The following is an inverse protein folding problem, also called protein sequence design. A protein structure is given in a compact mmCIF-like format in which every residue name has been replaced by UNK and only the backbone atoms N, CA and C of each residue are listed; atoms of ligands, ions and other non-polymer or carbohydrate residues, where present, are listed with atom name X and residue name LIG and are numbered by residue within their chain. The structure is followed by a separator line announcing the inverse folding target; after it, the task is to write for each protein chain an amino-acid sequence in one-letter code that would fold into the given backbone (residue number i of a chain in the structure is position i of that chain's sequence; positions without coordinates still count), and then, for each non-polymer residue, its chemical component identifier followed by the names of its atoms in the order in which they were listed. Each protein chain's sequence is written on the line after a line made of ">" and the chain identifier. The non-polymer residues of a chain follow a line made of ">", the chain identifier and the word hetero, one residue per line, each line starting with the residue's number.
data_IF_164115990855
#
_entry.id   IF_164115990855
#
_cell.length_a   1.000
_cell.length_b   1.000
_cell.length_c   1.000
_cell.angle_alpha   90.00
_cell.angle_beta   90.00
_cell.angle_gamma   90.00
#
_symmetry.space_group_name_H-M   'P 1'
#
loop_
_entity.id
_entity.type
_entity.pdbx_description
1 polymer ?
#
# COMPACT_ATOMS: atom_id res chain seq x y z
N UNK A 1 -5.82 -6.88 29.42
CA UNK A 1 -4.32 -6.62 28.87
C UNK A 1 -4.35 -5.59 28.27
N UNK A 2 -3.17 -4.77 28.42
CA UNK A 2 -3.03 -3.48 27.92
C UNK A 2 -2.36 -3.46 26.62
N UNK A 3 -2.79 -2.17 25.76
CA UNK A 3 -1.93 -2.02 24.34
C UNK A 3 -0.54 -2.69 24.05
N UNK A 4 0.31 -2.18 24.85
CA UNK A 4 1.21 -3.02 25.10
C UNK A 4 1.63 -4.35 25.00
N UNK A 5 0.77 -5.09 26.27
CA UNK A 5 1.20 -6.71 26.23
C UNK A 5 0.56 -7.15 25.06
N UNK A 6 -0.59 -6.59 24.33
CA UNK A 6 -1.13 -7.24 23.00
C UNK A 6 0.28 -7.26 21.95
N UNK A 7 0.49 -5.94 22.01
CA UNK A 7 1.36 -5.89 20.72
C UNK A 7 2.62 -6.68 21.22
N UNK A 8 3.14 -6.73 22.39
CA UNK A 8 4.43 -7.75 22.45
C UNK A 8 4.00 -9.20 22.40
N UNK A 9 2.63 -9.54 22.86
CA UNK A 9 1.99 -11.13 22.36
C UNK A 9 2.24 -11.10 20.95
N UNK A 10 2.08 -10.39 20.07
CA UNK A 10 1.47 -10.33 18.55
C UNK A 10 2.96 -9.62 18.06
N UNK A 11 3.63 -9.61 18.18
CA UNK A 11 5.03 -9.28 17.28
C UNK A 11 6.08 -9.30 18.09
N UNK A 12 6.22 -9.62 19.66
CA UNK A 12 7.45 -10.37 20.15
C UNK A 12 7.67 -8.57 21.32
N UNK A 13 8.65 -8.85 22.21
CA UNK A 13 8.90 -8.41 23.11
C UNK A 13 9.36 -6.98 23.03
N UNK A 14 10.71 -6.76 21.78
CA UNK A 14 10.99 -5.79 21.77
C UNK A 14 10.12 -4.77 19.86
N UNK A 15 8.74 -5.40 19.69
CA UNK A 15 8.08 -4.75 18.54
C UNK A 15 7.81 -3.66 18.33
N UNK A 16 7.66 -2.96 20.05
CA UNK A 16 6.94 -1.80 20.05
C UNK A 16 7.98 -0.23 19.45
N UNK A 17 9.32 -0.85 20.11
CA UNK A 17 10.18 -0.11 19.75
C UNK A 17 11.12 0.00 18.28
N UNK A 18 10.97 -1.18 17.36
CA UNK A 18 11.49 -1.87 16.15
C UNK A 18 10.88 -1.18 15.36
N UNK A 19 9.25 -1.24 15.52
CA UNK A 19 8.14 -0.52 14.68
C UNK A 19 8.42 1.18 15.18
N UNK A 20 8.81 2.04 15.75
CA UNK A 20 9.34 3.03 16.09
C UNK A 20 7.79 3.63 16.67
N UNK A 21 7.40 2.81 17.76
CA UNK A 21 5.70 3.31 18.30
C UNK A 21 6.19 3.78 19.73
N UNK A 22 6.65 4.82 19.43
CA UNK A 22 7.53 6.01 20.55
C UNK A 22 6.15 6.36 21.33
N UNK A 23 5.49 7.06 20.66
CA UNK A 23 3.96 7.83 21.13
C UNK A 23 2.98 7.19 22.16
N UNK A 24 2.72 7.14 23.08
CA UNK A 24 1.72 6.26 23.72
C UNK A 24 0.41 6.52 23.58
N UNK A 25 0.24 7.27 22.66
CA UNK A 25 -1.10 7.12 21.52
C UNK A 25 -1.10 6.34 20.41
N UNK A 26 0.02 6.30 19.88
CA UNK A 26 0.20 5.04 18.49
C UNK A 26 0.40 3.94 19.14
N UNK A 27 0.82 3.61 20.55
CA UNK A 27 0.58 2.41 21.11
C UNK A 27 -0.57 2.02 21.56
N UNK A 28 -1.58 3.16 21.76
CA UNK A 28 -3.00 2.88 22.51
C UNK A 28 -3.85 2.28 20.82
N UNK A 29 -3.83 3.19 20.26
CA UNK A 29 -4.11 2.86 18.74
C UNK A 29 -3.97 1.35 18.26
N UNK A 30 -2.49 1.03 18.09
CA UNK A 30 -2.50 -0.35 17.62
C UNK A 30 -2.96 -1.46 18.60
N UNK A 31 -3.18 -1.41 19.43
CA UNK A 31 -3.23 -2.01 20.76
C UNK A 31 -5.35 -2.13 20.73
N UNK A 32 -5.69 -1.33 20.65
CA UNK A 32 -6.94 -1.29 20.01
C UNK A 32 -7.41 -1.98 18.76
N UNK A 33 -6.66 -1.84 17.58
CA UNK A 33 -7.11 -2.53 16.62
C UNK A 33 -6.59 -3.88 16.91
N UNK A 34 -5.66 -4.43 17.13
CA UNK A 34 -5.49 -5.68 17.44
C UNK A 34 -6.28 -6.60 18.67
N UNK A 35 -6.88 -5.75 19.64
CA UNK A 35 -8.05 -6.46 20.52
C UNK A 35 -9.44 -6.53 19.49
N UNK A 36 -9.66 -5.58 19.02
CA UNK A 36 -10.72 -5.76 17.90
C UNK A 36 -10.28 -7.09 16.85
N UNK A 37 -9.38 -6.47 16.21
CA UNK A 37 -9.35 -7.91 15.57
C UNK A 37 -9.20 -9.60 16.48
N UNK A 38 -8.89 -9.51 17.49
CA UNK A 38 -9.12 -10.66 18.05
C UNK A 38 -9.94 -10.99 18.62
N UNK A 39 -10.58 -10.32 19.15
CA UNK A 39 -12.12 -10.70 19.47
C UNK A 39 -13.27 -10.62 18.29
N UNK A 40 -12.61 -10.40 17.02
CA UNK A 40 -13.86 -10.75 16.11
C UNK A 40 -13.20 -11.84 15.19
N UNK A 41 -11.92 -12.00 14.56
CA UNK A 41 -11.63 -13.26 14.60
C UNK A 41 -10.09 -13.56 15.68
N UNK A 42 -10.81 -14.81 16.19
CA UNK A 42 -9.68 -15.17 17.21
C UNK A 42 -8.19 -16.22 15.90
N UNK A 43 -7.17 -15.65 16.59
CA UNK A 43 -5.86 -16.11 15.86
C UNK A 43 -5.48 -15.22 14.47
N UNK A 44 -6.40 -14.49 14.36
CA UNK A 44 -6.02 -13.44 13.00
C UNK A 44 -5.18 -12.40 13.24
N UNK A 45 -4.58 -12.46 14.41
CA UNK A 45 -3.49 -11.28 15.05
C UNK A 45 -2.26 -12.03 14.65
N UNK A 46 -2.04 -13.62 14.62
CA UNK A 46 -0.80 -14.06 14.43
C UNK A 46 -0.42 -13.66 12.89
N UNK A 47 -1.69 -13.38 11.83
CA UNK A 47 -1.28 -13.17 10.48
C UNK A 47 -0.58 -11.69 10.62
N UNK A 48 -0.85 -10.88 11.08
CA UNK A 48 0.49 -9.52 10.71
C UNK A 48 1.54 -9.61 11.23
N UNK A 49 2.71 -9.50 10.06
CA UNK A 49 4.04 -9.63 10.06
C UNK A 49 4.67 -8.39 10.72
N UNK A 50 3.88 -7.23 10.48
CA UNK A 50 4.84 -5.76 10.67
C UNK A 50 4.03 -4.49 11.57
N UNK A 51 4.14 -3.46 11.60
CA UNK A 51 3.22 -2.15 11.94
C UNK A 51 3.80 -0.98 11.25
N UNK A 52 3.82 -0.22 10.57
CA UNK A 52 4.62 0.36 9.47
C UNK A 52 3.51 1.59 10.15
N UNK A 53 4.44 2.37 10.72
CA UNK A 53 3.88 3.95 11.21
C UNK A 53 4.39 5.06 10.28
N UNK A 54 3.23 5.68 9.46
CA UNK A 54 3.64 6.25 8.91
C UNK A 54 3.21 7.56 9.08
N UNK A 55 4.66 8.70 9.18
CA UNK A 55 4.53 9.62 9.02
C UNK A 55 3.79 10.60 8.67
N UNK A 56 2.70 11.88 8.93
CA UNK A 56 2.14 12.80 7.98
C UNK A 56 2.93 14.15 7.21
N UNK A 57 3.87 13.95 8.27
CA UNK A 57 5.54 14.42 7.58
C UNK A 57 5.91 14.03 6.44
N UNK A 58 5.92 12.83 5.96
CA UNK A 58 6.62 12.30 4.90
C UNK A 58 6.27 12.36 3.51
N UNK A 59 4.79 13.02 3.11
CA UNK A 59 3.93 13.18 2.13
C UNK A 59 3.15 14.66 2.55
N UNK A 60 3.25 15.16 1.18
CA UNK A 60 1.98 16.51 1.13
C UNK A 60 0.66 15.64 1.49
N UNK A 61 0.25 16.46 2.36
CA UNK A 61 -1.36 15.86 2.89
C UNK A 61 -2.17 16.67 1.56
N UNK A 62 -2.89 15.94 0.92
CA UNK A 62 -3.90 16.69 0.33
C UNK A 62 -5.52 15.73 0.53
N UNK A 63 -6.71 17.17 1.21
CA UNK A 63 -7.97 16.33 1.38
C UNK A 63 -8.70 15.83 0.69
N UNK A 64 -10.09 15.62 0.83
CA UNK A 64 -11.16 14.77 0.15
C UNK A 64 -11.17 16.05 -1.09
N UNK A 65 -11.37 17.36 -0.56
CA UNK A 65 -11.72 18.67 -1.36
C UNK A 65 -10.73 18.69 -2.87
N UNK A 66 -9.21 18.72 -2.06
CA UNK A 66 -8.18 18.85 -3.09
C UNK A 66 -7.94 17.99 -4.01
N UNK A 67 -8.59 16.59 -3.87
CA UNK A 67 -7.96 15.36 -4.29
C UNK A 67 -9.53 15.30 -5.86
N UNK A 68 -10.46 15.80 -5.10
CA UNK A 68 -12.11 15.55 -6.22
C UNK A 68 -11.32 17.25 -6.96
N UNK A 69 -11.22 18.38 -6.45
CA UNK A 69 -11.11 19.11 -7.38
C UNK A 69 -9.67 19.74 -8.32
N UNK A 70 -8.62 18.95 -7.94
CA UNK A 70 -8.06 18.70 -8.93
C UNK A 70 -8.04 17.47 -10.25
N UNK A 71 -9.35 16.66 -9.78
CA UNK A 71 -9.59 15.49 -10.48
C UNK A 71 -8.67 14.47 -11.13
N UNK A 72 -7.84 14.28 -9.43
CA UNK A 72 -6.49 13.23 -9.27
C UNK A 72 -7.00 11.87 -9.59
N UNK A 73 -8.42 10.99 -8.95
CA UNK A 73 -8.80 10.40 -9.15
C UNK A 73 -10.42 9.66 -9.87
N UNK A 74 -10.81 10.86 -10.17
CA UNK A 74 -12.02 11.14 -10.60
C UNK A 74 -12.22 11.97 -11.93
N UNK A 75 -13.35 11.78 -12.18
CA UNK A 75 -13.73 13.52 -13.11
C UNK A 75 -14.80 14.46 -12.53
N UNK A 76 -14.61 15.53 -11.94
CA UNK A 76 -16.12 16.21 -11.44
C UNK A 76 -17.12 16.38 -11.99
N UNK A 77 -17.05 15.91 -13.56
CA UNK A 77 -18.78 16.08 -14.54
C UNK A 77 -19.59 14.96 -14.06
N UNK A 78 -18.61 13.76 -13.81
CA UNK A 78 -19.82 12.49 -14.05
C UNK A 78 -19.00 11.46 -12.79
N UNK A 79 -18.09 11.98 -11.84
CA UNK A 79 -17.08 11.15 -11.00
C UNK A 79 -16.87 9.19 -11.23
N UNK A 80 -16.18 9.32 -12.60
CA UNK A 80 -15.78 8.25 -13.48
C UNK A 80 -13.94 8.57 -13.38
N UNK A 81 -13.83 7.51 -13.74
CA UNK A 81 -12.07 7.53 -13.51
C UNK A 81 -11.79 8.09 -14.63
N UNK A 82 -12.85 7.96 -15.80
CA UNK A 82 -12.60 8.93 -17.07
C UNK A 82 -12.13 10.21 -16.77
N UNK A 83 -10.61 10.67 -18.00
CA UNK A 83 -10.66 12.21 -17.80
C UNK A 83 -9.68 12.62 -16.75
N UNK A 84 -9.87 11.79 -15.53
CA UNK A 84 -8.79 12.13 -14.41
C UNK A 84 -7.33 12.43 -14.97
N UNK A 85 -6.90 12.94 -14.16
CA UNK A 85 -4.91 12.42 -13.79
C UNK A 85 -4.47 11.11 -13.83
N UNK A 86 -5.45 10.03 -13.06
CA UNK A 86 -5.16 9.13 -13.09
C UNK A 86 -5.54 7.99 -14.30
N UNK A 87 -6.44 8.20 -15.15
CA UNK A 87 -6.66 8.02 -16.51
C UNK A 87 -5.47 8.02 -17.54
N UNK A 88 -5.42 9.01 -17.24
CA UNK A 88 -3.56 9.84 -17.90
C UNK A 88 -2.53 9.22 -18.01
N UNK A 89 -2.36 8.91 -17.07
CA UNK A 89 -0.89 8.04 -16.32
C UNK A 89 -0.87 7.04 -16.39
N UNK A 90 -2.07 6.07 -15.76
CA UNK A 90 -2.21 5.07 -15.48
C UNK A 90 -1.98 3.68 -17.30
N UNK A 91 -0.83 3.33 -16.91
CA UNK A 91 0.06 2.38 -17.86
C UNK A 91 0.40 1.36 -17.50
N UNK A 92 0.17 1.31 -16.33
CA UNK A 92 0.68 -0.03 -15.55
C UNK A 92 0.03 -1.44 -16.15
N UNK A 93 1.04 -2.61 -15.70
CA UNK A 93 0.70 -3.44 -16.42
C UNK A 93 0.20 -4.61 -15.50
N UNK A 94 0.20 -4.28 -13.79
CA UNK A 94 -0.28 -5.23 -12.85
C UNK A 94 -1.16 -4.27 -12.07
N UNK A 95 -2.57 -5.11 -11.32
CA UNK A 95 -3.00 -4.36 -10.02
C UNK A 95 -2.15 -3.84 -9.11
N UNK A 96 -1.25 -4.56 -8.70
CA UNK A 96 -0.30 -4.04 -7.56
C UNK A 96 0.43 -2.38 -8.15
N UNK A 97 0.84 -1.98 -9.04
CA UNK A 97 1.06 -1.10 -9.87
C UNK A 97 0.25 0.23 -10.02
N UNK A 98 -1.01 -0.70 -10.43
CA UNK A 98 -2.42 0.54 -10.27
C UNK A 98 -2.64 0.70 -9.54
N UNK A 99 -2.59 -0.04 -8.07
CA UNK A 99 -3.13 0.25 -6.97
C UNK A 99 -1.81 1.73 -6.53
N UNK A 100 -0.49 1.42 -6.61
CA UNK A 100 0.91 1.73 -5.90
C UNK A 100 0.65 3.72 -7.01
N UNK A 101 0.45 3.31 -8.30
CA UNK A 101 0.34 4.60 -8.92
C UNK A 101 -0.73 5.69 -7.88
N UNK A 102 -2.03 4.74 -7.59
CA UNK A 102 -3.11 5.78 -7.05
C UNK A 102 -2.79 6.13 -6.26
N UNK A 103 -1.85 5.62 -5.14
CA UNK A 103 -1.67 5.97 -3.64
C UNK A 103 -0.15 7.16 -4.14
N UNK A 104 0.38 6.94 -4.93
CA UNK A 104 1.20 8.07 -5.10
C UNK A 104 1.02 9.53 -5.69
N UNK A 105 -0.41 9.34 -6.10
CA UNK A 105 -1.25 10.63 -6.41
C UNK A 105 -2.07 11.50 -5.24
N UNK A 106 -2.37 10.46 -4.20
CA UNK A 106 -3.26 10.97 -3.31
C UNK A 106 -2.06 11.35 -1.93
N UNK A 107 -0.65 10.74 -2.38
CA UNK A 107 0.25 10.98 -1.46
C UNK A 107 1.31 11.52 -1.89
N UNK A 108 1.80 12.53 -2.38
CA UNK A 108 3.06 13.19 -3.11
C UNK A 108 4.18 13.31 -2.08
N UNK A 109 5.21 12.69 -2.39
CA UNK A 109 6.55 13.10 -1.49
C UNK A 109 6.59 14.45 -1.57
N UNK A 110 7.24 14.86 -0.18
CA UNK A 110 8.20 16.12 0.38
C UNK A 110 9.13 16.06 -0.11
N UNK A 111 10.05 15.03 0.25
CA UNK A 111 11.64 14.46 0.76
C UNK A 111 12.13 15.17 -1.04
N UNK A 112 12.89 15.89 -1.01
CA UNK A 112 13.44 16.62 -2.64
C UNK A 112 14.41 15.18 -2.82
N UNK A 113 15.08 14.61 -1.77
CA UNK A 113 15.82 13.37 -2.25
C UNK A 113 15.15 11.92 -3.02
N UNK A 114 13.91 12.07 -2.05
CA UNK A 114 13.04 10.56 -3.02
C UNK A 114 12.33 10.90 -3.74
N UNK A 115 11.90 12.15 -4.25
CA UNK A 115 11.17 12.94 -5.14
C UNK A 115 12.70 12.62 -6.72
N UNK A 116 13.87 13.34 -6.43
CA UNK A 116 14.50 13.06 -7.55
C UNK A 116 14.87 11.38 -7.82
N UNK A 117 15.24 11.04 -6.61
CA UNK A 117 15.16 9.20 -7.01
C UNK A 117 14.21 8.90 -7.90
N UNK A 118 12.78 9.36 -7.75
CA UNK A 118 11.82 8.60 -8.21
C UNK A 118 12.09 8.93 -9.94
N UNK A 119 12.30 10.41 -10.23
CA UNK A 119 12.89 11.40 -11.64
C UNK A 119 14.20 10.99 -12.28
N UNK A 120 15.30 9.89 -11.25
CA UNK A 120 15.96 9.53 -11.86
C UNK A 120 15.73 7.98 -12.42
N UNK A 121 14.86 7.00 -12.15
CA UNK A 121 14.26 5.62 -12.22
C UNK A 121 13.18 6.06 -13.40
N UNK A 122 12.43 7.62 -13.61
CA UNK A 122 11.75 7.29 -14.62
C UNK A 122 12.49 7.53 -15.88
N UNK A 123 13.88 8.83 -15.55
CA UNK A 123 14.60 9.21 -16.76
C UNK A 123 15.34 7.54 -17.57
N UNK A 124 15.35 6.54 -16.45
CA UNK A 124 16.35 5.88 -16.87
C UNK A 124 15.73 4.93 -17.70
N UNK A 125 13.77 4.49 -17.34
CA UNK A 125 13.23 4.01 -18.67
C UNK A 125 12.96 4.76 -19.79
N UNK A 126 13.14 6.22 -19.95
CA UNK A 126 12.64 7.26 -20.74
C UNK A 126 13.86 6.87 -22.13
N UNK A 127 15.46 7.04 -21.17
CA UNK A 127 16.98 6.40 -22.31
C UNK A 127 16.45 5.20 -22.72
N UNK A 128 16.01 4.32 -22.11
CA UNK A 128 15.89 2.51 -22.10
C UNK A 128 15.35 2.02 -22.32
N UNK A 129 14.91 2.05 -23.85
CA UNK A 129 13.86 1.58 -24.44
C UNK A 129 13.51 0.17 -24.20
N UNK A 130 14.42 -0.37 -24.61
CA UNK A 130 14.54 -1.81 -24.70
C UNK A 130 14.23 -2.25 -23.02
N UNK A 131 14.95 -1.94 -21.97
CA UNK A 131 14.58 -2.35 -20.73
C UNK A 131 13.06 -2.26 -20.13
N UNK A 132 12.92 -0.67 -20.80
CA UNK A 132 11.53 -0.63 -20.51
C UNK A 132 10.24 -1.40 -20.74
N UNK A 133 10.33 -2.37 -22.27
CA UNK A 133 9.59 -3.00 -23.08
C UNK A 133 9.92 -4.13 -22.28
N UNK A 134 11.03 -4.89 -21.99
CA UNK A 134 11.42 -6.02 -21.52
C UNK A 134 10.71 -6.36 -20.09
N UNK A 135 10.98 -5.25 -18.91
CA UNK A 135 10.24 -4.74 -17.92
C UNK A 135 8.73 -5.37 -18.24
N UNK A 136 8.38 -4.29 -19.37
CA UNK A 136 6.66 -4.50 -19.06
C UNK A 136 5.71 -5.84 -19.70
N UNK A 137 6.86 -6.47 -20.10
CA UNK A 137 6.42 -7.55 -20.85
C UNK A 137 6.77 -8.25 -19.74
N UNK A 138 7.68 -8.89 -19.01
CA UNK A 138 7.75 -9.89 -17.96
C UNK A 138 6.56 -9.12 -16.43
N UNK A 139 6.50 -8.50 -16.77
CA UNK A 139 5.10 -7.70 -15.58
C UNK A 139 3.84 -8.18 -15.60
N UNK A 140 3.58 -8.43 -17.29
CA UNK A 140 2.28 -8.72 -17.76
C UNK A 140 2.13 -10.28 -17.10
N UNK A 141 2.80 -11.37 -16.68
CA UNK A 141 2.43 -12.70 -16.27
C UNK A 141 3.17 -12.50 -14.95
N UNK A 142 2.67 -11.29 -13.89
CA UNK A 142 2.89 -11.45 -12.50
C UNK A 142 1.04 -11.05 -12.07
N UNK A 143 1.54 -12.14 -11.40
CA UNK A 143 -0.03 -12.18 -10.80
C UNK A 143 0.08 -11.09 -9.22
N UNK A 144 -1.49 -10.89 -9.02
CA UNK A 144 -1.70 -10.27 -8.12
C UNK A 144 -1.19 -10.69 -6.13
N UNK A 145 -0.10 -10.56 -6.17
CA UNK A 145 0.96 -10.93 -5.00
C UNK A 145 0.00 -10.53 -3.37
N UNK A 146 -0.65 -9.65 -3.48
CA UNK A 146 -1.17 -8.91 -2.22
C UNK A 146 -2.58 -9.93 -2.20
N UNK A 147 -3.28 -9.66 -3.22
CA UNK A 147 -4.40 -10.55 -3.10
C UNK A 147 -3.91 -11.75 -2.85
N UNK A 148 -3.29 -13.00 -3.20
CA UNK A 148 -3.14 -14.01 -3.20
C UNK A 148 -2.31 -13.98 -1.59
N UNK A 149 -1.79 -13.55 -1.38
CA UNK A 149 -1.29 -13.52 0.31
C UNK A 149 -2.48 -12.88 1.30
N UNK A 150 -3.36 -11.97 0.79
CA UNK A 150 -4.74 -11.42 1.75
C UNK A 150 -5.51 -12.82 1.68
N UNK A 151 -5.55 -14.02 0.83
CA UNK A 151 -6.62 -14.91 0.68
C UNK A 151 -6.14 -16.42 1.67
N UNK A 152 -4.31 -16.19 1.35
CA UNK A 152 -3.79 -17.28 2.57
C UNK A 152 -4.07 -16.82 3.53
N UNK A 153 -3.80 -15.51 4.03
CA UNK A 153 -3.96 -15.71 5.49
C UNK A 153 -5.27 -15.39 6.15
N UNK A 154 -6.44 -15.16 5.00
CA UNK A 154 -7.90 -15.31 5.44
C UNK A 154 -8.64 -16.81 5.30
N UNK A 155 -7.09 -17.73 5.73
CA UNK A 155 -7.61 -19.31 5.37
C UNK A 155 -8.65 -19.70 4.09
N UNK A 156 -8.88 -18.40 3.18
CA UNK A 156 -10.50 -18.53 2.39
C UNK A 156 -9.54 -18.84 1.39
N UNK A 157 -8.31 -19.41 0.90
CA UNK A 157 -7.30 -19.90 0.11
C UNK A 157 -7.63 -21.65 -0.29
N UNK A 158 -8.94 -21.68 -1.01
CA UNK A 158 -9.40 -22.94 -1.03
C UNK A 158 -8.41 -23.31 -2.82
N UNK A 159 -7.74 -24.40 -2.86
CA UNK A 159 -6.75 -25.22 -3.32
C UNK A 159 -7.17 -24.23 -5.36
N UNK A 160 -6.18 -23.24 -5.66
CA UNK A 160 -6.09 -22.21 -6.60
C UNK A 160 -5.36 -23.04 -7.61
N UNK A 161 -5.97 -23.90 -8.21
CA UNK A 161 -6.33 -24.45 -9.21
C UNK A 161 -5.17 -24.99 -9.96
N UNK A 162 -5.58 -25.74 -10.54
CA UNK A 162 -4.93 -26.18 -11.93
C UNK A 162 -5.28 -25.43 -12.74
N UNK A 163 -4.89 -24.11 -13.06
CA UNK A 163 -4.99 -23.23 -14.39
C UNK A 163 -4.45 -24.49 -15.47
N UNK A 164 -5.83 -24.62 -16.03
CA UNK A 164 -5.57 -25.58 -17.01
C UNK A 164 -4.32 -24.83 -18.36
N UNK A 165 -3.74 -26.52 -18.42
CA UNK A 165 -2.93 -26.17 -19.82
C UNK A 165 -3.77 -25.75 -20.95
#
# INVERSE_FOLDING_TARGET
>A
MSSREIIQKTFGEHAAKSFGLNKKEIVSVCGAVLKYVEQTQPGAAAVFSSVNYMRNTDFMYLDGVAVRNLELLSSMADGKTENSLLSVMDSTKTPMGARTLRQWLIKPLIDINKIRARQDNVAFFIEDGIARKEIREKLKSVSDIERIAARISCGSANQIGRAHV
#
